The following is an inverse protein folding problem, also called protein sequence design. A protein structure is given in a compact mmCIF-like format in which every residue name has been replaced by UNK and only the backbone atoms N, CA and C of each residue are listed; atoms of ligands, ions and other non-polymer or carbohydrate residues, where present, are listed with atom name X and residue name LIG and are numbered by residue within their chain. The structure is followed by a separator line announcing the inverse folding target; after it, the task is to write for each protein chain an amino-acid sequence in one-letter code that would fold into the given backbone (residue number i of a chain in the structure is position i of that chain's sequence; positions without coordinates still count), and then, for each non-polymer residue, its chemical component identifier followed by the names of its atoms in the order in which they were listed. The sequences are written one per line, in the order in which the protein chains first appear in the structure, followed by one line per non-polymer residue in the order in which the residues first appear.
data_IF_771125106432
#
_entry.id   IF_771125106432
#
_cell.length_a   1.000
_cell.length_b   1.000
_cell.length_c   1.000
_cell.angle_alpha   90.00
_cell.angle_beta   90.00
_cell.angle_gamma   90.00
#
_symmetry.space_group_name_H-M   'P 1'
#
loop_
_entity.id
_entity.type
_entity.pdbx_description
1 polymer ?
#
# COMPACT_ATOMS: atom_id res chain seq x y z
N UNK A 1 18.39 21.33 -23.38
CA UNK A 1 17.05 20.65 -23.29
C UNK A 1 16.62 19.01 -23.01
N UNK A 2 17.99 18.26 -22.52
CA UNK A 2 18.35 17.13 -21.70
C UNK A 2 17.66 17.17 -20.12
N UNK A 3 18.14 18.21 -19.45
CA UNK A 3 18.28 18.35 -18.17
C UNK A 3 16.17 18.65 -17.75
N UNK A 4 15.72 19.42 -18.76
CA UNK A 4 14.00 18.58 -18.67
C UNK A 4 13.59 17.40 -18.62
N UNK A 5 14.20 16.93 -19.40
CA UNK A 5 13.51 15.21 -19.58
C UNK A 5 13.74 14.97 -18.22
N UNK A 6 14.79 14.76 -17.27
CA UNK A 6 15.08 14.30 -15.88
C UNK A 6 14.50 14.41 -15.05
N UNK A 7 14.20 16.26 -14.77
CA UNK A 7 13.45 16.96 -14.22
C UNK A 7 12.12 16.14 -14.30
N UNK A 8 10.90 16.02 -15.51
CA UNK A 8 9.88 15.69 -15.63
C UNK A 8 9.35 14.13 -15.10
N UNK A 9 10.87 13.58 -15.32
CA UNK A 9 11.02 12.18 -14.86
C UNK A 9 11.16 11.95 -13.46
N UNK A 10 11.79 12.64 -12.76
CA UNK A 10 12.15 12.94 -11.32
C UNK A 10 10.38 13.25 -10.94
N UNK A 11 9.73 14.06 -11.50
CA UNK A 11 8.38 14.40 -10.51
C UNK A 11 7.41 13.43 -11.12
N UNK A 12 6.98 12.80 -12.37
CA UNK A 12 6.57 11.48 -12.80
C UNK A 12 6.42 10.73 -11.90
N UNK A 13 7.87 9.94 -11.78
CA UNK A 13 8.02 9.07 -10.85
C UNK A 13 7.60 9.17 -9.90
N UNK A 14 7.99 10.25 -9.00
CA UNK A 14 7.79 10.70 -7.22
C UNK A 14 5.80 10.39 -7.45
N UNK A 15 5.29 11.10 -8.24
CA UNK A 15 3.83 11.35 -8.33
C UNK A 15 3.13 9.76 -8.57
N UNK A 16 4.31 8.84 -9.34
CA UNK A 16 3.55 7.12 -9.32
C UNK A 16 3.79 7.00 -8.45
N UNK A 17 4.62 6.70 -7.51
CA UNK A 17 5.15 6.46 -5.71
C UNK A 17 4.01 6.78 -5.03
N UNK A 18 3.65 8.24 -4.78
CA UNK A 18 2.43 8.55 -4.32
C UNK A 18 1.07 8.02 -4.18
N UNK A 19 0.96 7.82 -5.70
CA UNK A 19 -0.33 7.12 -5.98
C UNK A 19 -0.65 5.83 -5.80
N UNK A 20 0.60 4.81 -5.97
CA UNK A 20 0.70 3.79 -5.04
C UNK A 20 0.73 3.41 -4.23
N UNK A 21 1.24 4.63 -3.09
CA UNK A 21 1.07 4.31 -1.87
C UNK A 21 0.39 4.70 -1.33
N UNK A 22 -0.60 5.67 -1.86
CA UNK A 22 -2.57 6.02 -1.81
C UNK A 22 -3.08 5.30 -1.95
N UNK A 23 -2.91 3.72 -2.68
CA UNK A 23 -3.92 2.92 -3.47
C UNK A 23 -3.61 2.06 -2.49
N UNK A 24 -2.58 1.78 -1.88
CA UNK A 24 -2.22 0.68 -0.63
C UNK A 24 -3.21 1.21 0.44
N UNK A 25 -3.15 2.11 0.45
CA UNK A 25 -3.52 2.72 2.12
C UNK A 25 -4.96 2.91 1.83
N UNK A 26 -5.96 3.35 0.82
CA UNK A 26 -6.75 3.67 0.55
C UNK A 26 -7.67 2.04 0.46
N UNK A 27 -6.76 0.60 -0.04
CA UNK A 27 -7.13 -0.37 0.19
C UNK A 27 -7.17 -1.28 1.37
N UNK A 28 -5.97 -0.57 2.19
CA UNK A 28 -5.93 -1.23 3.38
C UNK A 28 -6.78 -0.98 4.44
N UNK A 29 -7.48 0.52 4.51
CA UNK A 29 -8.18 1.25 5.00
C UNK A 29 -9.92 0.59 5.16
N UNK A 30 -9.97 0.15 3.62
CA UNK A 30 -11.27 -0.86 3.54
C UNK A 30 -11.44 -2.06 4.29
N UNK A 31 -10.41 -2.57 4.03
CA UNK A 31 -10.39 -4.01 4.14
C UNK A 31 -10.36 -4.16 6.15
N UNK A 32 -9.52 -3.37 6.44
CA UNK A 32 -9.49 -3.05 8.02
C UNK A 32 -10.64 -2.61 8.49
N UNK A 33 -11.83 -1.59 7.87
CA UNK A 33 -13.08 -1.39 8.72
C UNK A 33 -13.29 -2.34 8.35
N UNK A 34 -13.54 -3.84 7.22
CA UNK A 34 -14.64 -4.93 7.32
C UNK A 34 -14.27 -6.10 7.99
N UNK A 35 -12.46 -6.29 8.38
CA UNK A 35 -12.06 -7.09 9.03
C UNK A 35 -12.49 -7.04 10.51
N UNK A 36 -13.13 -5.92 10.83
CA UNK A 36 -13.75 -5.94 12.58
C UNK A 36 -14.93 -6.70 12.84
N UNK A 37 -15.89 -6.38 11.81
CA UNK A 37 -17.10 -7.31 11.39
C UNK A 37 -17.49 -7.84 10.10
N UNK A 38 -16.36 -9.45 9.81
CA UNK A 38 -16.54 -9.88 8.57
C UNK A 38 -17.98 -10.47 8.29
N UNK A 39 -18.77 -10.54 9.13
CA UNK A 39 -19.86 -11.18 8.15
C UNK A 39 -20.86 -10.59 7.41
N UNK A 40 -20.54 -9.19 7.83
CA UNK A 40 -21.03 -8.05 7.23
C UNK A 40 -20.03 -7.46 5.95
N UNK A 41 -18.84 -8.14 5.68
CA UNK A 41 -18.31 -7.61 4.51
C UNK A 41 -19.07 -7.06 3.29
N UNK A 42 -18.66 -6.13 2.50
CA UNK A 42 -18.56 -6.11 1.50
C UNK A 42 -17.99 -5.57 -0.04
N UNK A 43 -16.79 -5.68 1.06
CA UNK A 43 -15.61 -5.31 -0.14
C UNK A 43 -14.97 -6.86 -0.07
N UNK A 44 -15.22 -7.13 -1.76
CA UNK A 44 -15.08 -8.54 -2.64
C UNK A 44 -13.84 -9.46 -2.20
N UNK A 45 -12.59 -9.07 -1.66
CA UNK A 45 -11.67 -9.71 -1.35
C UNK A 45 -12.01 -10.24 0.41
N UNK A 46 -12.32 -9.49 1.23
CA UNK A 46 -12.71 -9.72 2.46
C UNK A 46 -13.85 -10.84 2.52
N UNK A 47 -15.18 -10.25 1.48
CA UNK A 47 -15.91 -11.12 1.51
C UNK A 47 -16.16 -12.86 0.69
N UNK A 48 -14.91 -12.84 -0.10
CA UNK A 48 -14.53 -14.37 -0.54
C UNK A 48 -14.05 -15.00 0.05
N UNK A 49 -12.79 -14.37 0.79
CA UNK A 49 -12.26 -14.97 2.19
C UNK A 49 -13.05 -15.89 3.27
N UNK A 50 -14.32 -14.39 3.44
CA UNK A 50 -15.32 -15.45 4.39
C UNK A 50 -16.05 -16.68 3.97
N UNK A 51 -16.44 -16.46 2.64
CA UNK A 51 -17.10 -17.61 1.51
C UNK A 51 -16.30 -18.62 1.63
N UNK A 52 -15.22 -18.53 1.62
CA UNK A 52 -14.26 -19.64 1.10
C UNK A 52 -14.03 -20.08 3.08
N UNK A 53 -14.05 -19.42 3.46
CA UNK A 53 -13.22 -20.05 5.03
C UNK A 53 -14.57 -20.91 5.61
N UNK A 54 -16.24 -20.33 5.29
CA UNK A 54 -17.44 -20.97 5.76
C UNK A 54 -17.30 -22.70 4.60
N UNK A 55 -17.08 -22.24 3.75
CA UNK A 55 -16.99 -23.37 2.93
C UNK A 55 -16.18 -24.40 3.08
N UNK A 56 -15.33 -23.94 3.61
CA UNK A 56 -13.70 -25.16 4.35
C UNK A 56 -14.93 -25.95 5.35
N UNK A 57 -15.10 -24.94 6.12
CA UNK A 57 -16.09 -25.52 7.62
C UNK A 57 -17.38 -25.92 7.53
N UNK A 58 -17.76 -25.98 6.37
CA UNK A 58 -19.42 -27.19 5.87
C UNK A 58 -18.26 -27.96 4.97
N UNK A 59 -17.54 -28.56 4.83
CA UNK A 59 -17.12 -29.36 4.12
C UNK A 59 -16.09 -30.60 5.02
N UNK A 60 -16.02 -29.85 6.24
CA UNK A 60 -15.17 -30.02 7.69
C UNK A 60 -13.94 -30.58 7.27
N UNK A 61 -13.27 -29.33 6.59
CA UNK A 61 -11.50 -29.59 6.55
C UNK A 61 -11.24 -28.27 7.36
N UNK A 62 -10.30 -29.10 8.54
CA UNK A 62 -9.91 -28.18 9.45
C UNK A 62 -8.51 -27.47 8.97
N UNK A 63 -8.73 -26.55 9.30
CA UNK A 63 -7.20 -25.38 9.11
C UNK A 63 -6.27 -25.69 10.60
N UNK A 64 -5.03 -26.45 9.79
CA UNK A 64 -4.53 -27.03 10.94
C UNK A 64 -3.95 -25.53 10.80
N UNK A 65 -3.18 -25.04 10.71
CA UNK A 65 -2.76 -23.57 10.98
C UNK A 65 -3.12 -22.08 10.56
N UNK A 66 -4.05 -21.73 11.41
CA UNK A 66 -4.91 -20.12 11.18
C UNK A 66 -4.03 -19.37 10.51
N UNK A 67 -2.91 -18.76 11.32
CA UNK A 67 -1.80 -18.01 10.75
C UNK A 67 -1.35 -17.97 9.62
N UNK A 68 -1.02 -19.14 9.16
CA UNK A 68 -0.22 -19.69 7.63
C UNK A 68 -1.71 -19.48 7.07
N UNK A 69 -3.03 -19.82 7.17
CA UNK A 69 -3.74 -19.41 6.07
C UNK A 69 -4.45 -18.25 6.00
N UNK A 70 -4.48 -17.48 6.74
CA UNK A 70 -5.04 -16.16 7.18
C UNK A 70 -3.58 -15.09 6.40
N UNK A 71 -2.32 -15.43 6.79
CA UNK A 71 -0.99 -14.63 5.59
C UNK A 71 -1.25 -15.23 4.68
N UNK A 72 -1.15 -16.41 3.96
CA UNK A 72 -1.29 -16.60 2.53
C UNK A 72 -2.26 -16.07 1.73
N UNK A 73 -3.34 -16.13 2.37
CA UNK A 73 -4.89 -15.48 2.14
C UNK A 73 -4.66 -13.92 1.41
N UNK A 74 -3.46 -13.08 2.53
CA UNK A 74 -2.98 -11.74 2.85
C UNK A 74 -2.17 -11.19 1.41
N UNK A 75 -1.57 -12.20 1.70
CA UNK A 75 -0.37 -12.25 0.68
C UNK A 75 -0.87 -12.71 -0.63
N UNK A 76 -2.21 -13.02 -1.43
CA UNK A 76 -3.02 -12.99 -2.84
C UNK A 76 -3.66 -12.25 -2.75
N UNK A 77 -3.62 -10.99 -2.27
CA UNK A 77 -4.98 -9.85 -2.35
C UNK A 77 -4.51 -9.13 -3.01
N UNK A 78 -5.24 -8.59 -4.14
CA UNK A 78 -4.79 -7.88 -5.35
C UNK A 78 -5.68 -6.90 -5.41
N UNK A 79 -5.16 -5.42 -5.85
CA UNK A 79 -6.01 -4.13 -6.34
C UNK A 79 -5.78 -4.32 -7.40
N UNK A 80 -6.99 -4.17 -8.00
CA UNK A 80 -6.81 -4.12 -9.74
C UNK A 80 -6.52 -5.54 -10.13
N UNK A 81 -5.74 -5.15 -11.21
CA UNK A 81 -4.79 -6.68 -11.49
C UNK A 81 -4.09 -6.56 -11.35
N UNK A 82 -3.35 -5.46 -10.62
CA UNK A 82 -1.68 -5.76 -9.42
C UNK A 82 -1.85 -6.66 -8.36
N UNK A 83 -1.09 -7.54 -7.99
CA UNK A 83 -0.93 -7.53 -6.45
C UNK A 83 -0.65 -6.85 -5.29
N UNK A 84 -0.85 -7.02 -3.95
CA UNK A 84 -0.39 -6.06 -2.88
C UNK A 84 1.14 -6.13 -3.01
N UNK A 85 1.89 -7.17 -3.34
CA UNK A 85 3.39 -7.10 -2.74
C UNK A 85 4.00 -6.25 -4.61
N UNK A 86 3.25 -6.62 -5.48
CA UNK A 86 3.41 -5.56 -7.19
C UNK A 86 3.60 -4.43 -6.55
N UNK A 87 2.58 -3.81 -6.09
CA UNK A 87 2.06 -2.35 -5.75
C UNK A 87 3.43 -2.17 -5.04
N UNK A 88 3.61 -2.50 -4.11
CA UNK A 88 4.52 -2.11 -3.11
C UNK A 88 5.66 -2.13 -3.62
N UNK A 89 5.78 -3.08 -4.65
CA UNK A 89 7.83 -3.21 -5.08
C UNK A 89 7.40 -1.70 -6.07
N UNK A 90 6.42 -1.47 -7.19
CA UNK A 90 6.96 -0.39 -8.14
C UNK A 90 6.30 0.98 -7.27
N UNK A 91 5.94 0.88 -5.86
CA UNK A 91 6.39 2.23 -5.22
C UNK A 91 7.68 2.49 -4.87
N UNK A 92 8.58 1.59 -4.51
CA UNK A 92 9.98 1.21 -4.27
C UNK A 92 10.84 1.57 -5.33
N UNK A 93 10.49 1.05 -6.31
CA UNK A 93 10.91 1.11 -7.86
C UNK A 93 10.63 2.74 -8.09
N UNK A 94 9.56 3.03 -8.56
CA UNK A 94 9.36 4.16 -8.78
C UNK A 94 10.08 5.46 -7.94
N UNK A 95 10.23 5.20 -6.55
CA UNK A 95 11.02 6.14 -5.80
C UNK A 95 12.65 6.49 -6.12
N UNK A 96 12.96 5.17 -5.87
CA UNK A 96 14.52 4.84 -6.72
C UNK A 96 14.72 5.43 -7.81
N UNK A 97 13.99 5.33 -8.95
CA UNK A 97 14.15 5.98 -10.03
C UNK A 97 14.15 7.99 -9.64
N UNK A 98 13.00 8.05 -9.20
CA UNK A 98 12.70 9.50 -9.36
C UNK A 98 14.40 10.04 -8.22
N UNK A 99 15.22 9.43 -7.70
CA UNK A 99 15.75 9.98 -7.08
C UNK A 99 17.27 9.92 -7.76
N UNK A 100 17.31 8.34 -8.92
CA UNK A 100 18.34 8.54 -9.69
C UNK A 100 18.08 9.48 -10.73
N UNK A 101 16.92 10.00 -11.38
CA UNK A 101 16.43 10.70 -12.13
C UNK A 101 17.08 12.29 -11.99
N UNK A 102 16.83 12.21 -10.56
CA UNK A 102 17.08 13.66 -9.98
C UNK A 102 18.75 13.84 -9.48
N UNK A 103 19.27 12.81 -9.58
CA UNK A 103 20.95 12.83 -9.12
C UNK A 103 21.62 12.80 -10.76
N UNK A 104 21.08 12.54 -11.49
CA UNK A 104 21.17 12.57 -13.02
C UNK A 104 21.33 14.25 -13.81
N UNK A 105 20.12 14.63 -13.11
CA UNK A 105 19.70 16.10 -13.71
C UNK A 105 20.65 17.31 -13.03
N UNK A 106 20.78 16.84 -11.52
CA UNK A 106 21.73 17.59 -10.70
C UNK A 106 23.59 17.68 -10.96
N UNK A 107 24.02 16.61 -11.79
CA UNK A 107 25.20 16.12 -12.24
C UNK A 107 25.26 17.26 -13.68
N UNK A 108 24.33 17.09 -14.85
CA UNK A 108 24.09 17.61 -15.84
C UNK A 108 23.99 18.98 -15.57
N UNK A 109 23.26 19.77 -14.92
CA UNK A 109 23.30 21.00 -14.21
C UNK A 109 24.72 21.58 -13.88
N UNK A 110 25.54 20.71 -13.12
CA UNK A 110 26.87 20.96 -12.53
C UNK A 110 27.85 21.48 -13.50
N UNK A 111 27.53 20.93 -14.76
CA UNK A 111 28.44 21.16 -16.19
C UNK A 111 27.66 23.08 -16.74
N UNK A 112 26.86 23.28 -16.17
CA UNK A 112 26.32 24.52 -16.58
C UNK A 112 25.08 25.20 -15.76
N UNK A 113 25.86 26.02 -14.74
CA UNK A 113 25.34 26.81 -13.59
C UNK A 113 24.66 27.81 -13.81
N UNK A 114 24.27 28.58 -15.15
CA UNK A 114 23.60 29.40 -15.06
C UNK A 114 22.58 29.37 -15.84
N UNK A 115 21.78 28.01 -15.95
CA UNK A 115 20.08 27.64 -16.29
C UNK A 115 19.73 28.60 -15.84
N UNK A 116 18.48 28.92 -16.31
CA UNK A 116 17.10 29.67 -15.75
C UNK A 116 16.21 28.55 -16.33
N UNK A 117 14.67 27.93 -15.40
CA UNK A 117 13.77 28.06 -16.02
C UNK A 117 12.64 29.33 -15.31
N UNK A 118 11.76 28.63 -16.30
CA UNK A 118 10.87 29.68 -16.39
C UNK A 118 9.77 28.55 -15.61
N UNK A 119 8.75 28.89 -14.29
CA UNK A 119 7.73 28.21 -13.50
C UNK A 119 6.64 28.29 -14.56
N UNK A 120 5.50 27.96 -15.43
CA UNK A 120 4.67 28.23 -15.52
C UNK A 120 3.81 27.54 -14.36
N UNK A 121 2.87 28.26 -14.19
CA UNK A 121 2.08 29.71 -14.34
C UNK A 121 2.64 30.89 -13.16
N UNK A 122 3.79 30.83 -12.53
CA UNK A 122 4.21 31.38 -11.62
C UNK A 122 4.88 32.48 -12.29
N UNK A 123 5.24 32.33 -13.50
CA UNK A 123 6.07 33.81 -14.04
C UNK A 123 7.47 33.61 -13.36
N UNK A 124 7.78 33.26 -12.26
CA UNK A 124 9.05 33.47 -11.56
C UNK A 124 10.20 32.49 -12.42
N UNK A 125 11.30 33.12 -12.67
CA UNK A 125 12.62 32.61 -13.06
C UNK A 125 13.50 32.06 -12.03
N UNK A 126 13.64 30.94 -12.16
CA UNK A 126 14.62 30.24 -10.50
C UNK A 126 15.65 29.46 -11.33
N UNK A 127 17.17 29.47 -11.01
CA UNK A 127 18.23 28.66 -11.15
C UNK A 127 17.56 26.97 -11.27
N UNK A 128 18.03 26.25 -12.68
CA UNK A 128 17.74 25.11 -12.56
C UNK A 128 17.95 23.94 -11.53
N UNK A 129 19.48 24.45 -11.14
CA UNK A 129 19.80 23.15 -9.95
C UNK A 129 18.86 23.97 -8.57
N UNK A 130 18.33 24.69 -8.31
CA UNK A 130 17.79 25.26 -6.75
C UNK A 130 16.33 24.43 -7.22
N UNK A 131 15.66 24.58 -8.02
CA UNK A 131 14.70 23.99 -8.23
C UNK A 131 14.32 22.74 -8.53
N UNK A 132 15.54 22.00 -8.80
CA UNK A 132 15.62 20.38 -8.53
C UNK A 132 16.02 20.15 -6.88
N UNK A 133 17.21 20.55 -6.70
CA UNK A 133 17.01 20.32 -4.92
C UNK A 133 15.73 20.70 -4.36
N UNK A 134 14.77 21.72 -4.72
CA UNK A 134 13.85 22.04 -3.48
C UNK A 134 12.79 21.02 -4.40
N UNK A 135 12.68 20.64 -5.32
CA UNK A 135 11.26 19.29 -5.57
C UNK A 135 11.67 18.25 -5.26
N UNK A 136 13.12 17.74 -5.48
CA UNK A 136 13.22 16.23 -4.56
C UNK A 136 13.09 16.36 -3.08
N UNK A 137 13.69 17.38 -2.66
CA UNK A 137 13.35 17.66 -0.79
C UNK A 137 12.17 17.41 -0.84
N UNK A 138 11.25 18.52 -1.52
CA UNK A 138 10.04 18.81 -1.40
C UNK A 138 9.07 17.05 -1.22
N UNK A 139 9.60 16.32 -2.38
CA UNK A 139 8.94 14.93 -2.67
C UNK A 139 8.92 14.12 -1.66
N UNK A 140 10.74 13.77 -1.31
CA UNK A 140 11.14 13.24 -0.06
C UNK A 140 10.33 13.48 1.20
N UNK A 141 9.97 14.68 1.44
CA UNK A 141 9.30 15.02 2.67
C UNK A 141 7.58 14.26 2.42
N UNK A 142 7.55 14.83 1.26
CA UNK A 142 5.72 14.45 0.76
C UNK A 142 5.55 12.79 1.17
N UNK A 143 7.19 12.05 0.83
CA UNK A 143 7.07 10.63 0.78
C UNK A 143 7.05 10.16 2.09
N UNK A 144 7.97 10.65 2.78
CA UNK A 144 8.42 9.94 3.98
C UNK A 144 6.90 10.52 5.11
N UNK A 145 6.28 11.74 4.77
CA UNK A 145 5.17 11.84 5.55
C UNK A 145 4.09 11.14 5.28
N UNK A 146 4.03 10.92 4.05
CA UNK A 146 2.63 9.75 3.33
C UNK A 146 2.74 8.34 4.12
N UNK A 147 4.22 7.43 4.05
CA UNK A 147 4.47 6.69 5.03
C UNK A 147 4.41 6.62 6.10
N UNK A 148 4.72 7.57 7.28
CA UNK A 148 4.22 7.82 8.43
C UNK A 148 3.05 7.69 8.37
N UNK A 149 1.86 8.48 8.12
CA UNK A 149 0.64 9.03 7.83
C UNK A 149 -0.33 7.42 7.91
N UNK A 150 0.24 6.95 6.63
CA UNK A 150 -0.07 5.79 6.15
C UNK A 150 -0.31 4.59 7.06
N UNK A 151 0.48 4.75 7.60
CA UNK A 151 0.71 3.37 8.77
C UNK A 151 0.56 1.84 8.13
N UNK A 152 0.95 1.98 6.75
CA UNK A 152 0.47 0.57 6.14
C UNK A 152 0.82 -0.80 6.47
N UNK A 153 2.10 -0.93 7.47
CA UNK A 153 2.01 -1.86 8.17
C UNK A 153 1.52 -2.07 8.84
N UNK A 154 1.16 -1.05 10.05
CA UNK A 154 -0.15 -1.57 11.48
C UNK A 154 -1.13 -1.96 10.92
N UNK A 155 -1.36 -1.21 9.58
CA UNK A 155 -2.76 -1.69 9.10
C UNK A 155 -2.85 -3.13 8.91
N UNK A 156 -1.44 -3.81 8.43
CA UNK A 156 -1.68 -5.04 7.89
C UNK A 156 -1.60 -6.23 9.25
N UNK A 157 -0.97 -5.94 10.09
CA UNK A 157 -0.72 -6.40 11.22
C UNK A 157 -2.14 -6.41 11.82
N UNK A 158 -3.04 -6.05 11.89
CA UNK A 158 -4.65 -5.29 12.69
C UNK A 158 -5.45 -6.03 11.88
N UNK A 159 -5.48 -6.20 10.49
CA UNK A 159 -6.29 -7.14 9.35
C UNK A 159 -5.76 -8.22 9.44
N UNK A 160 -4.38 -8.70 9.88
CA UNK A 160 -4.00 -10.44 9.78
C UNK A 160 -4.64 -10.77 11.03
N UNK A 161 -4.32 -9.79 12.53
CA UNK A 161 -4.84 -10.18 13.66
C UNK A 161 -6.65 -10.28 13.62
N UNK A 162 -7.35 -9.49 13.16
CA UNK A 162 -8.93 -9.48 12.90
C UNK A 162 -9.48 -10.62 12.37
N UNK A 163 -8.39 -11.42 11.14
CA UNK A 163 -8.84 -12.49 10.62
C UNK A 163 -8.59 -13.45 11.02
N UNK A 164 -7.45 -13.46 11.82
CA UNK A 164 -6.79 -15.07 12.55
C UNK A 164 -8.09 -15.51 13.79
N UNK A 165 -8.58 -13.55 14.42
CA UNK A 165 -9.38 -14.04 15.61
C UNK A 165 -11.01 -14.72 15.10
N UNK A 166 -10.97 -14.33 13.59
CA UNK A 166 -12.00 -14.64 13.04
C UNK A 166 -12.16 -16.18 12.64
N UNK A 167 -10.98 -16.62 12.17
CA UNK A 167 -11.17 -17.89 11.85
C UNK A 167 -11.11 -18.79 12.99
N UNK A 168 -10.39 -18.35 14.15
CA UNK A 168 -10.10 -18.75 15.23
C UNK A 168 -11.22 -19.16 16.60
N UNK A 169 -11.86 -17.94 16.71
CA UNK A 169 -13.02 -17.74 17.55
C UNK A 169 -14.08 -17.50 17.28
N UNK A 170 -14.58 -16.79 16.01
CA UNK A 170 -16.18 -16.81 15.73
C UNK A 170 -16.65 -17.24 14.55
N UNK A 171 -15.70 -18.22 14.12
CA UNK A 171 -16.56 -19.48 13.47
C UNK A 171 -16.54 -20.54 13.85
N UNK A 172 -16.42 -21.22 14.98
CA UNK A 172 -16.89 -22.09 15.65
C UNK A 172 -18.15 -21.81 16.39
N UNK A 173 -19.28 -23.23 15.46
CA UNK A 173 -20.22 -23.10 16.01
C UNK A 173 -20.17 -22.86 17.65
N UNK A 174 -20.75 -22.53 17.91
CA UNK A 174 -21.34 -22.23 19.70
C UNK A 174 -21.60 -24.16 20.02
N UNK A 175 -20.87 -24.93 20.65
CA UNK A 175 -20.82 -25.97 20.87
C UNK A 175 -22.35 -26.52 21.50
N UNK A 176 -22.92 -27.14 21.27
CA UNK A 176 -24.20 -27.48 21.18
C UNK A 176 -23.94 -27.93 22.72
N UNK A 177 -24.35 -27.36 23.83
CA UNK A 177 -24.54 -27.36 24.84
C UNK A 177 -25.32 -28.24 25.45
N UNK A 178 -24.77 -29.91 24.92
CA UNK A 178 -25.25 -31.32 25.47
C UNK A 178 -25.77 -30.99 27.04
N UNK A 179 -27.01 -30.94 27.57
CA UNK A 179 -27.76 -30.44 28.98
C UNK A 179 -27.22 -31.61 29.08
N UNK A 180 -26.31 -31.45 30.47
CA UNK A 180 -26.30 -32.65 31.55
C UNK A 180 -27.58 -33.31 32.34
N UNK A 181 -28.23 -34.78 31.77
CA UNK A 181 -29.17 -35.04 32.31
C UNK A 181 -28.56 -35.40 33.77
N UNK A 182 -29.08 -34.76 34.99
CA UNK A 182 -29.15 -34.96 36.43
C UNK A 182 -29.71 -36.19 36.32
N UNK A 183 -28.82 -37.15 36.62
CA UNK A 183 -29.43 -38.67 37.46
C UNK A 183 -29.90 -38.22 38.64
#
# INVERSE_FOLDING_TARGET
MEYLIFYYGTCLMGLFSIVSMLAIYTSNKRVLKESKNPTQAKEKWTANFISEHQKLLKDNIQIHNPAVYVMKRMRGRKIGPWSMHQIKGISWITLCLSFLFAGAQFFLLGEGRDKVVRLFPLKAELPAMSLTVFTTIGLGIVLLGLKILTGTGYHEEEIETNLLDYVENRCKEPAKVVPIKKQ
#
